data_IF_338324676706
#
_entry.id   IF_338324676706
#
_cell.length_a   1.000
_cell.length_b   1.000
_cell.length_c   1.000
_cell.angle_alpha   90.00
_cell.angle_beta   90.00
_cell.angle_gamma   90.00
#
_symmetry.space_group_name_H-M   'P 1'
#
loop_
_entity.id
_entity.type
_entity.pdbx_description
1 polymer ?
#
# COMPACT_ATOMS: atom_id res chain seq x y z
N UNK A 1 37.22 -17.03 3.28
CA UNK A 1 37.64 -15.45 2.57
C UNK A 1 36.26 -14.73 2.87
N UNK A 2 36.74 -13.12 3.18
CA UNK A 2 35.58 -12.28 3.12
C UNK A 2 34.46 -12.05 1.92
N UNK A 3 33.41 -12.79 1.67
CA UNK A 3 32.42 -12.62 0.74
C UNK A 3 32.21 -11.11 0.18
N UNK A 4 32.15 -11.10 -1.14
CA UNK A 4 32.82 -9.36 -1.67
C UNK A 4 30.96 -9.35 -1.86
N UNK A 5 31.09 -8.00 -2.34
CA UNK A 5 29.94 -7.47 -2.37
C UNK A 5 29.49 -7.92 -3.85
N UNK A 6 30.16 -7.96 -4.71
CA UNK A 6 29.84 -8.46 -6.06
C UNK A 6 29.48 -10.28 -5.95
N UNK A 7 30.15 -10.37 -4.99
CA UNK A 7 29.05 -12.41 -5.18
C UNK A 7 27.84 -12.49 -3.89
N UNK A 8 28.44 -11.23 -3.30
CA UNK A 8 26.25 -11.11 -2.75
C UNK A 8 25.29 -10.73 -3.46
N UNK A 9 25.76 -10.35 -4.85
CA UNK A 9 24.87 -9.50 -6.18
C UNK A 9 24.43 -10.69 -6.80
N UNK A 10 25.61 -11.21 -7.00
CA UNK A 10 25.13 -12.88 -7.90
C UNK A 10 24.90 -14.02 -7.47
N UNK A 11 24.67 -14.06 -6.24
CA UNK A 11 24.16 -14.85 -4.72
C UNK A 11 22.60 -14.69 -5.33
N UNK A 12 22.12 -13.14 -4.74
CA UNK A 12 21.01 -12.93 -4.47
C UNK A 12 20.57 -12.77 -5.94
N UNK A 13 20.52 -12.37 -7.02
CA UNK A 13 20.35 -12.46 -8.54
C UNK A 13 19.93 -13.93 -8.90
N UNK A 14 21.05 -14.73 -8.42
CA UNK A 14 20.96 -16.67 -8.65
C UNK A 14 19.78 -16.37 -7.88
N UNK A 15 19.61 -16.36 -6.83
CA UNK A 15 18.11 -17.06 -6.07
C UNK A 15 17.03 -16.27 -6.60
N UNK A 16 17.34 -14.98 -7.02
CA UNK A 16 15.72 -14.41 -7.82
C UNK A 16 15.77 -15.52 -8.86
N UNK A 17 16.07 -15.96 -9.63
CA UNK A 17 16.03 -16.69 -10.85
C UNK A 17 14.88 -18.15 -10.11
N UNK A 18 15.80 -18.60 -8.99
CA UNK A 18 14.81 -19.82 -8.77
C UNK A 18 13.29 -19.65 -8.24
N UNK A 19 13.00 -18.33 -8.19
CA UNK A 19 11.84 -17.89 -7.69
C UNK A 19 10.93 -16.93 -8.63
N UNK A 20 11.58 -17.78 -10.23
CA UNK A 20 10.48 -17.02 -11.75
C UNK A 20 11.37 -15.63 -12.01
N UNK A 21 12.55 -14.75 -11.89
CA UNK A 21 13.11 -13.78 -12.02
C UNK A 21 13.98 -14.21 -13.11
N UNK A 22 13.75 -13.40 -14.35
CA UNK A 22 14.44 -13.40 -15.73
C UNK A 22 15.61 -12.77 -15.66
N UNK A 23 16.82 -13.05 -15.50
CA UNK A 23 17.84 -12.58 -15.00
C UNK A 23 17.96 -11.83 -16.84
N UNK A 24 18.54 -10.33 -16.46
CA UNK A 24 18.52 -9.47 -17.87
C UNK A 24 20.03 -8.75 -17.80
N UNK A 25 21.09 -8.56 -18.62
CA UNK A 25 22.11 -7.81 -19.04
C UNK A 25 21.40 -6.41 -19.39
N UNK A 26 21.49 -5.03 -18.79
CA UNK A 26 21.50 -3.82 -19.13
C UNK A 26 22.35 -3.24 -18.80
N UNK A 27 23.26 -2.45 -18.97
CA UNK A 27 24.53 -1.74 -18.92
C UNK A 27 24.49 0.07 -18.81
N UNK A 28 22.91 0.16 -19.21
CA UNK A 28 22.78 1.46 -19.23
C UNK A 28 21.72 2.03 -19.18
N UNK A 29 21.22 3.61 -19.54
CA UNK A 29 19.92 4.20 -19.30
C UNK A 29 19.43 3.67 -21.03
N UNK A 30 19.82 3.50 -21.79
CA UNK A 30 18.99 3.28 -23.61
C UNK A 30 18.58 2.29 -23.33
N UNK A 31 19.28 1.03 -22.94
CA UNK A 31 19.08 -0.59 -22.85
C UNK A 31 17.82 -0.70 -22.17
N UNK A 32 17.82 -0.14 -20.92
CA UNK A 32 16.66 -0.04 -19.88
C UNK A 32 15.50 0.42 -20.58
N UNK A 33 15.80 1.49 -21.35
CA UNK A 33 14.33 2.18 -22.39
C UNK A 33 13.78 1.12 -23.10
N UNK A 34 15.03 0.62 -23.97
CA UNK A 34 14.93 -0.46 -24.93
C UNK A 34 14.10 -1.51 -24.59
N UNK A 35 14.45 -1.97 -23.41
CA UNK A 35 14.40 -3.29 -22.70
C UNK A 35 12.29 -2.91 -22.11
N UNK A 36 11.80 -1.02 -21.98
CA UNK A 36 11.12 -1.12 -21.24
C UNK A 36 9.82 -1.44 -22.22
N UNK A 37 10.28 -0.40 -23.56
CA UNK A 37 9.47 -0.67 -25.01
C UNK A 37 8.79 -1.87 -25.35
N UNK A 38 10.18 -3.26 -25.06
CA UNK A 38 9.88 -4.58 -25.55
C UNK A 38 8.90 -5.10 -24.60
N UNK A 39 8.95 -5.13 -23.20
CA UNK A 39 8.66 -5.40 -22.26
C UNK A 39 6.58 -4.84 -22.27
N UNK A 40 6.73 -3.72 -22.72
CA UNK A 40 5.48 -2.94 -22.81
C UNK A 40 4.74 -3.46 -23.58
N UNK A 41 4.92 -3.77 -24.72
CA UNK A 41 4.51 -4.25 -26.09
C UNK A 41 4.13 -5.65 -25.65
N UNK A 42 4.84 -6.49 -24.93
CA UNK A 42 4.59 -7.58 -24.66
C UNK A 42 3.10 -7.49 -23.71
N UNK A 43 3.15 -6.73 -22.47
CA UNK A 43 2.25 -6.80 -21.71
C UNK A 43 1.07 -6.32 -22.15
N UNK A 44 0.93 -5.04 -23.33
CA UNK A 44 0.12 -4.69 -24.00
C UNK A 44 -0.48 -5.41 -25.58
N UNK A 45 -0.38 -6.28 -25.74
CA UNK A 45 -0.17 -7.35 -27.02
C UNK A 45 -1.25 -7.18 -27.48
N UNK A 46 -2.33 -7.55 -26.69
CA UNK A 46 -3.73 -7.71 -27.09
C UNK A 46 -4.48 -6.47 -27.90
N UNK A 47 -4.25 -5.25 -26.86
CA UNK A 47 -4.87 -4.25 -27.13
C UNK A 47 -3.95 -3.52 -28.37
N UNK A 48 -2.66 -3.51 -28.46
CA UNK A 48 -2.22 -3.07 -29.33
C UNK A 48 -2.45 -3.74 -31.07
N UNK A 49 -2.54 -5.18 -30.64
CA UNK A 49 -2.78 -5.86 -31.86
C UNK A 49 -4.37 -5.41 -32.62
N UNK A 50 -5.34 -5.82 -31.76
CA UNK A 50 -6.40 -5.34 -31.86
C UNK A 50 -6.84 -3.71 -32.52
N UNK A 51 -6.19 -2.86 -32.35
CA UNK A 51 -5.78 -1.97 -32.67
C UNK A 51 -5.48 -1.31 -34.00
N UNK A 52 -3.78 -1.88 -34.08
CA UNK A 52 -3.00 -1.78 -35.65
C UNK A 52 -3.28 -2.98 -36.09
N UNK A 53 -3.64 -4.15 -35.68
CA UNK A 53 -3.19 -5.45 -36.36
C UNK A 53 -1.78 -5.94 -36.28
N UNK A 54 -0.78 -5.19 -35.82
CA UNK A 54 0.44 -5.73 -35.69
C UNK A 54 1.14 -5.40 -34.01
N UNK A 55 1.90 -6.14 -33.19
CA UNK A 55 2.44 -6.13 -31.77
C UNK A 55 2.89 -4.68 -31.25
N UNK A 56 3.53 -4.27 -31.95
CA UNK A 56 4.52 -3.14 -32.03
C UNK A 56 4.21 -1.88 -32.22
N UNK A 57 4.47 -1.09 -31.32
CA UNK A 57 4.54 0.67 -31.03
C UNK A 57 5.43 0.84 -32.02
N UNK A 58 5.10 2.17 -33.20
CA UNK A 58 6.17 3.19 -33.88
C UNK A 58 7.13 3.80 -32.85
N UNK A 59 8.09 4.06 -33.56
CA UNK A 59 8.76 5.37 -32.56
C UNK A 59 8.06 6.32 -32.67
N UNK A 60 7.47 6.71 -32.99
CA UNK A 60 6.45 8.38 -32.87
C UNK A 60 5.52 7.66 -31.48
N UNK A 61 4.71 6.59 -31.47
CA UNK A 61 3.63 6.13 -30.77
C UNK A 61 4.50 5.94 -29.23
N UNK A 62 5.52 5.15 -29.54
CA UNK A 62 6.80 5.34 -28.30
C UNK A 62 7.04 6.74 -27.63
N UNK A 63 7.69 7.23 -28.48
CA UNK A 63 8.22 9.02 -27.91
C UNK A 63 6.61 9.25 -27.26
N UNK A 64 5.50 9.25 -27.90
CA UNK A 64 4.43 9.78 -27.11
C UNK A 64 3.79 9.42 -26.30
N UNK A 65 3.74 8.30 -25.96
CA UNK A 65 3.97 7.51 -24.75
C UNK A 65 5.05 7.96 -23.63
N UNK A 66 6.36 7.87 -23.96
CA UNK A 66 7.65 8.51 -23.28
C UNK A 66 7.05 9.93 -22.81
N UNK A 67 6.69 11.02 -23.36
CA UNK A 67 6.26 12.27 -23.13
C UNK A 67 5.64 12.28 -22.32
N UNK A 68 4.39 11.53 -21.81
CA UNK A 68 3.33 11.33 -20.61
C UNK A 68 4.31 10.74 -19.16
N UNK A 69 4.89 10.20 -19.59
CA UNK A 69 5.38 9.23 -18.42
C UNK A 69 6.62 9.58 -17.91
N UNK A 70 7.71 10.14 -18.59
CA UNK A 70 9.02 10.13 -18.18
C UNK A 70 8.38 12.49 -17.44
N UNK A 71 9.82 12.68 -16.33
CA UNK A 71 9.74 13.73 -16.08
C UNK A 71 8.36 14.14 -14.99
N UNK A 72 8.12 12.83 -14.01
CA UNK A 72 7.14 12.93 -13.09
C UNK A 72 8.10 12.86 -12.10
N UNK A 73 7.03 13.55 -11.06
CA UNK A 73 7.72 12.72 -9.48
C UNK A 73 7.34 11.25 -9.14
N UNK A 74 8.15 11.00 -8.16
CA UNK A 74 7.67 9.69 -7.70
C UNK A 74 6.64 9.44 -6.90
N UNK A 75 5.54 10.42 -6.62
CA UNK A 75 4.01 10.09 -6.76
C UNK A 75 3.17 9.83 -8.14
N UNK A 76 3.09 10.92 -8.79
CA UNK A 76 2.94 10.93 -10.04
C UNK A 76 3.03 10.02 -10.96
N UNK A 77 4.69 9.21 -10.81
CA UNK A 77 4.93 7.44 -11.74
C UNK A 77 4.33 6.99 -10.79
N UNK A 78 4.39 6.43 -9.99
CA UNK A 78 3.23 5.82 -8.92
C UNK A 78 1.46 5.89 -8.75
N UNK A 79 1.35 7.10 -9.53
CA UNK A 79 -0.29 6.95 -9.90
C UNK A 79 -0.62 6.74 -10.93
N UNK A 80 0.62 6.78 -12.11
CA UNK A 80 0.81 6.37 -13.57
C UNK A 80 0.60 4.62 -13.64
N UNK A 81 1.63 3.99 -12.78
CA UNK A 81 1.92 2.79 -12.63
C UNK A 81 0.59 2.16 -12.50
N UNK A 82 -0.75 2.73 -12.08
CA UNK A 82 -2.20 1.89 -11.25
C UNK A 82 -3.33 2.50 -12.55
N UNK A 83 -2.84 3.56 -13.06
CA UNK A 83 -4.19 4.22 -13.80
C UNK A 83 -3.78 3.62 -15.45
N UNK A 84 -4.56 3.44 -16.33
CA UNK A 84 -4.45 3.38 -17.49
C UNK A 84 -4.26 4.16 -18.29
N UNK A 85 -2.80 5.12 -19.08
CA UNK A 85 -2.88 5.82 -19.85
C UNK A 85 -3.55 5.39 -21.59
N UNK A 86 -4.03 6.81 -21.75
CA UNK A 86 -4.56 6.60 -23.13
C UNK A 86 -3.35 7.04 -24.21
N UNK A 87 -2.83 5.85 -25.04
CA UNK A 87 -2.19 6.62 -26.36
C UNK A 87 -2.95 6.49 -27.52
N UNK A 88 -2.77 7.58 -28.36
CA UNK A 88 -3.35 7.79 -29.17
C UNK A 88 -1.81 7.39 -30.82
N UNK A 89 -2.84 6.12 -31.62
CA UNK A 89 -1.46 5.75 -32.54
C UNK A 89 -1.61 6.53 -33.94
N UNK A 90 -1.09 6.37 -34.89
CA UNK A 90 -0.69 6.99 -35.46
C UNK A 90 -1.81 6.66 -36.82
N UNK A 91 -2.37 5.84 -36.67
CA UNK A 91 -3.96 5.55 -37.19
C UNK A 91 -5.16 6.33 -36.71
N UNK A 92 -4.84 7.54 -36.15
CA UNK A 92 -5.90 8.27 -34.92
C UNK A 92 -6.79 7.43 -34.22
N UNK A 93 -6.57 6.13 -33.83
CA UNK A 93 -7.36 5.21 -32.53
C UNK A 93 -6.44 5.50 -31.28
N UNK A 94 -7.33 5.52 -30.36
CA UNK A 94 -6.95 5.73 -28.64
C UNK A 94 -6.63 3.89 -28.18
N UNK A 95 -5.80 3.79 -27.59
CA UNK A 95 -5.70 2.62 -26.42
C UNK A 95 -5.65 3.14 -25.42
N UNK A 96 -5.44 1.78 -24.28
CA UNK A 96 -5.48 2.43 -22.71
C UNK A 96 -4.31 1.26 -22.85
N UNK A 97 -3.03 1.72 -22.33
CA UNK A 97 -1.66 1.31 -22.01
C UNK A 97 -2.00 1.13 -20.35
N UNK A 98 -1.44 -0.21 -20.15
CA UNK A 98 -1.36 -0.34 -18.67
C UNK A 98 -0.01 -0.73 -18.31
N UNK A 99 0.35 -0.28 -16.98
CA UNK A 99 1.79 -0.69 -16.97
C UNK A 99 2.63 -2.08 -15.76
N UNK A 100 1.24 -2.23 -14.97
CA UNK A 100 0.94 -3.29 -13.47
C UNK A 100 -0.02 -3.79 -13.48
N UNK A 101 0.01 -5.26 -13.73
CA UNK A 101 -1.70 -5.95 -13.17
C UNK A 101 -1.24 -6.38 -11.98
N UNK A 102 -2.79 -6.54 -11.01
CA UNK A 102 -2.90 -7.47 -9.87
C UNK A 102 -2.37 -8.78 -9.96
N UNK A 103 -2.64 -9.47 -11.15
CA UNK A 103 -2.92 -10.69 -12.04
C UNK A 103 -1.00 -10.68 -12.16
N UNK A 104 -0.98 -11.83 -11.30
CA UNK A 104 0.63 -12.12 -11.22
C UNK A 104 1.18 -12.75 -12.56
N UNK A 105 0.16 -13.54 -13.31
CA UNK A 105 0.76 -14.17 -14.47
C UNK A 105 0.75 -13.42 -15.72
N UNK A 106 -0.12 -12.44 -15.49
CA UNK A 106 0.04 -11.38 -16.59
C UNK A 106 1.88 -10.61 -16.75
N UNK A 107 2.49 -10.50 -15.48
CA UNK A 107 3.09 -9.35 -15.85
C UNK A 107 4.68 -10.03 -15.78
N UNK A 108 5.47 -10.17 -16.32
CA UNK A 108 6.67 -9.84 -16.55
C UNK A 108 7.88 -9.55 -15.25
N UNK A 109 8.84 -10.65 -15.04
CA UNK A 109 9.68 -10.09 -13.89
C UNK A 109 10.91 -10.76 -14.11
N UNK A 110 11.61 -9.38 -14.15
CA UNK A 110 12.25 -9.59 -14.42
C UNK A 110 13.88 -8.69 -13.39
N UNK A 111 15.22 -9.39 -13.17
CA UNK A 111 16.45 -8.65 -12.55
C UNK A 111 17.13 -8.31 -13.35
N UNK A 112 17.73 -7.29 -13.53
CA UNK A 112 19.15 -6.70 -13.73
C UNK A 112 20.40 -6.16 -12.76
N UNK A 113 21.70 -5.93 -13.19
CA UNK A 113 22.19 -5.16 -12.29
C UNK A 113 23.22 -4.33 -12.54
N UNK A 114 24.18 -3.66 -11.94
CA UNK A 114 25.23 -2.92 -12.30
C UNK A 114 24.55 -1.76 -13.48
N UNK A 115 23.64 -1.08 -13.68
CA UNK A 115 23.13 -0.30 -14.42
C UNK A 115 23.71 1.08 -14.10
N UNK A 116 24.01 1.36 -15.15
CA UNK A 116 24.66 3.28 -15.10
C UNK A 116 24.45 4.09 -15.65
N UNK A 117 23.99 4.99 -14.67
CA UNK A 117 23.40 6.31 -15.84
C UNK A 117 24.56 6.89 -16.39
N UNK A 118 24.47 7.89 -17.07
CA UNK A 118 26.01 8.19 -17.98
C UNK A 118 25.34 9.73 -17.74
N UNK A 119 25.98 10.64 -18.00
CA UNK A 119 25.58 12.10 -18.08
C UNK A 119 25.28 12.79 -19.26
N UNK A 120 25.90 11.84 -20.09
CA UNK A 120 25.31 12.36 -21.85
C UNK A 120 24.16 11.94 -22.41
N UNK A 121 22.71 12.10 -21.70
CA UNK A 121 21.89 12.05 -22.40
C UNK A 121 20.92 12.75 -21.60
N UNK A 122 20.80 13.10 -20.49
CA UNK A 122 20.21 13.92 -19.66
C UNK A 122 21.16 15.35 -19.14
N UNK A 123 21.12 16.22 -18.97
CA UNK A 123 22.08 17.05 -18.84
C UNK A 123 21.99 17.38 -17.04
N UNK A 124 20.95 16.78 -16.30
CA UNK A 124 20.76 16.39 -15.22
C UNK A 124 21.45 15.54 -14.34
N UNK A 125 22.15 14.77 -14.81
CA UNK A 125 23.10 13.72 -13.98
C UNK A 125 24.39 14.35 -13.59
N UNK A 126 24.36 14.73 -11.99
CA UNK A 126 25.34 15.55 -12.03
C UNK A 126 26.76 14.49 -11.59
N UNK A 127 26.70 12.50 -11.23
CA UNK A 127 27.65 12.09 -11.12
C UNK A 127 26.82 10.69 -12.11
N UNK A 128 27.91 10.02 -12.00
CA UNK A 128 27.81 8.79 -12.65
C UNK A 128 27.91 7.65 -11.69
N UNK A 129 26.48 7.35 -11.34
CA UNK A 129 26.40 5.94 -10.67
C UNK A 129 26.02 4.72 -11.31
N UNK A 130 26.56 3.81 -10.42
CA UNK A 130 26.71 2.35 -11.02
C UNK A 130 25.23 1.66 -9.95
N UNK A 131 23.78 1.58 -9.97
CA UNK A 131 22.98 0.32 -9.20
C UNK A 131 23.32 -0.97 -8.69
N UNK A 132 23.42 -1.35 -7.99
CA UNK A 132 23.94 -2.34 -7.40
C UNK A 132 22.54 -3.99 -8.05
N UNK A 133 21.49 -3.71 -7.57
CA UNK A 133 20.60 -4.94 -8.14
C UNK A 133 19.73 -3.91 -8.36
N UNK A 134 18.59 -3.69 -10.01
CA UNK A 134 17.58 -3.44 -10.25
C UNK A 134 16.10 -4.45 -10.04
N UNK A 135 15.07 -5.06 -9.73
CA UNK A 135 13.91 -5.53 -10.18
C UNK A 135 13.31 -4.91 -11.05
N UNK A 136 12.63 -5.09 -12.36
CA UNK A 136 11.97 -4.81 -13.16
C UNK A 136 10.58 -5.47 -13.25
N UNK A 137 9.50 -4.75 -13.82
CA UNK A 137 8.26 -5.72 -13.73
C UNK A 137 7.66 -4.98 -15.17
N UNK A 138 7.45 -5.90 -16.04
CA UNK A 138 6.78 -5.12 -17.81
C UNK A 138 7.77 -4.38 -18.01
N UNK A 139 8.97 -4.49 -17.40
CA UNK A 139 10.37 -3.52 -18.07
C UNK A 139 10.47 -2.22 -17.15
N UNK A 140 10.01 -1.77 -16.55
CA UNK A 140 9.84 -0.69 -15.53
C UNK A 140 10.75 -0.79 -14.08
N UNK A 141 11.40 -0.14 -13.86
CA UNK A 141 12.20 -0.49 -12.52
C UNK A 141 11.40 -0.10 -11.16
N UNK A 142 11.06 -1.17 -10.77
CA UNK A 142 9.99 -0.85 -9.56
C UNK A 142 10.44 -0.56 -8.18
N UNK A 143 11.64 -1.56 -7.64
CA UNK A 143 12.30 -2.03 -6.38
C UNK A 143 13.64 -1.96 -6.76
N UNK A 144 14.66 -1.29 -6.20
CA UNK A 144 15.72 -0.58 -6.17
C UNK A 144 16.37 -1.51 -4.86
N UNK A 145 17.46 -2.51 -5.00
CA UNK A 145 18.22 -3.14 -4.14
C UNK A 145 19.92 -2.64 -4.08
N UNK A 146 20.10 -2.49 -2.57
CA UNK A 146 21.43 -2.07 -2.29
C UNK A 146 22.01 -2.76 -0.94
N UNK A 147 23.32 -3.62 -1.92
CA UNK A 147 24.10 -4.48 -1.07
C UNK A 147 25.35 -3.88 -0.17
N UNK A 148 25.68 -4.47 0.49
CA UNK A 148 26.80 -4.35 1.15
C UNK A 148 27.14 -5.68 2.04
N UNK A 149 28.97 -5.97 1.79
CA UNK A 149 29.03 -7.27 2.82
C UNK A 149 28.83 -7.58 3.75
N UNK A 150 28.77 -8.46 4.42
CA UNK A 150 28.48 -8.86 5.83
C UNK A 150 29.60 -7.79 6.54
N UNK A 151 29.16 -7.34 7.74
CA UNK A 151 30.13 -6.48 8.68
C UNK A 151 30.27 -5.57 8.62
N UNK A 152 29.49 -4.81 7.19
CA UNK A 152 29.07 -3.38 6.88
C UNK A 152 28.25 -2.87 7.67
N UNK A 153 27.77 -1.39 8.56
CA UNK A 153 26.46 -0.98 8.60
C UNK A 153 25.48 -1.00 7.68
N UNK A 154 23.84 -1.49 7.82
CA UNK A 154 23.28 -1.22 6.86
C UNK A 154 22.83 0.19 6.49
N UNK A 155 22.92 0.86 7.44
CA UNK A 155 22.68 2.40 7.13
C UNK A 155 23.78 3.10 6.10
N UNK A 156 24.80 2.72 5.48
CA UNK A 156 25.67 2.56 4.47
C UNK A 156 24.68 2.90 3.14
N UNK A 157 24.09 1.69 3.17
CA UNK A 157 23.24 1.10 1.99
C UNK A 157 22.50 2.26 1.90
N UNK A 158 21.78 2.66 2.93
CA UNK A 158 20.60 3.68 3.01
C UNK A 158 21.00 5.47 2.97
N UNK A 159 22.30 5.47 2.62
CA UNK A 159 23.36 6.97 2.69
C UNK A 159 23.14 7.06 1.40
N UNK A 160 23.51 5.84 0.29
CA UNK A 160 23.78 5.41 -0.94
C UNK A 160 22.49 5.43 -1.73
N UNK A 161 21.48 5.04 -1.17
CA UNK A 161 19.87 5.09 -2.33
C UNK A 161 19.92 6.70 -1.83
N UNK A 162 20.27 7.77 -0.65
CA UNK A 162 20.06 9.05 -0.80
C UNK A 162 20.80 9.63 -1.43
N UNK A 163 22.39 9.31 -1.67
CA UNK A 163 22.75 9.85 -3.06
C UNK A 163 22.25 9.69 -4.41
N UNK A 164 21.42 8.63 -4.54
CA UNK A 164 20.67 8.07 -6.21
C UNK A 164 19.91 9.25 -6.11
N UNK A 165 18.69 9.22 -5.04
CA UNK A 165 17.66 9.44 -5.18
C UNK A 165 18.23 11.51 -5.76
N UNK A 166 19.21 11.91 -5.05
CA UNK A 166 19.66 13.15 -4.97
C UNK A 166 19.60 13.28 -6.38
N UNK A 167 20.60 12.68 -6.97
CA UNK A 167 21.90 12.94 -7.80
C UNK A 167 21.78 12.37 -9.49
N UNK A 168 20.79 11.53 -9.57
CA UNK A 168 20.88 10.11 -10.50
C UNK A 168 19.81 9.59 -10.96
N UNK A 169 18.89 8.97 -9.64
CA UNK A 169 17.23 8.75 -10.27
C UNK A 169 17.19 9.63 -11.48
N UNK A 170 16.16 9.29 -12.76
CA UNK A 170 15.73 9.93 -13.10
C UNK A 170 15.02 9.18 -14.59
N UNK A 171 13.92 9.94 -15.29
CA UNK A 171 13.33 9.06 -15.85
C UNK A 171 12.67 8.19 -15.76
N UNK A 172 12.83 7.37 -15.87
CA UNK A 172 11.78 5.28 -15.77
C UNK A 172 12.53 5.02 -14.22
N UNK A 173 13.76 5.71 -13.29
CA UNK A 173 13.93 5.36 -12.39
C UNK A 173 13.23 6.02 -10.98
N UNK A 174 11.97 6.96 -11.15
CA UNK A 174 11.33 7.44 -10.69
C UNK A 174 9.67 6.72 -10.36
N UNK A 175 10.04 5.33 -11.55
CA UNK A 175 8.84 4.35 -10.81
C UNK A 175 9.49 3.75 -10.04
N UNK A 176 10.70 3.82 -9.43
CA UNK A 176 10.96 2.82 -8.34
C UNK A 176 9.81 3.08 -6.81
N UNK A 177 9.12 2.02 -6.54
CA UNK A 177 8.58 2.42 -5.49
C UNK A 177 8.99 2.16 -4.24
N UNK A 178 9.64 1.25 -4.08
CA UNK A 178 10.26 0.61 -2.89
C UNK A 178 12.05 0.24 -3.04
N UNK A 179 12.68 0.42 -1.72
CA UNK A 179 14.04 0.40 -1.50
C UNK A 179 13.90 -1.18 -0.60
N UNK A 180 15.15 -1.48 -1.10
CA UNK A 180 15.55 -2.87 -0.29
C UNK A 180 17.24 -2.80 0.20
N UNK A 181 17.22 -2.72 1.07
CA UNK A 181 18.64 -2.32 1.61
C UNK A 181 19.22 -3.95 2.11
N UNK A 182 20.49 -4.35 2.04
CA UNK A 182 21.10 -5.47 2.91
C UNK A 182 22.65 -5.57 3.12
N UNK A 183 23.30 -6.17 4.42
CA UNK A 183 24.20 -6.65 4.67
C UNK A 183 24.12 -7.86 4.36
N UNK A 184 23.54 -8.66 4.50
CA UNK A 184 23.27 -10.26 4.24
C UNK A 184 22.92 -10.88 5.08
N UNK A 185 23.22 -10.10 6.47
CA UNK A 185 22.57 -10.29 7.69
C UNK A 185 21.56 -9.77 8.30
N UNK A 186 21.33 -8.73 8.00
CA UNK A 186 19.89 -7.62 7.80
C UNK A 186 19.72 -6.80 6.74
N UNK A 187 17.97 -7.57 6.10
CA UNK A 187 17.62 -6.70 5.35
C UNK A 187 16.29 -6.08 5.80
N UNK A 188 16.29 -4.87 5.50
CA UNK A 188 15.31 -4.24 5.72
C UNK A 188 14.68 -3.19 3.74
N UNK A 189 13.35 -2.53 4.41
CA UNK A 189 12.68 -2.07 2.81
C UNK A 189 11.84 -0.51 3.41
N UNK A 190 11.80 0.01 2.64
CA UNK A 190 10.71 1.17 2.51
C UNK A 190 10.62 1.96 1.26
N UNK A 191 10.01 3.04 1.59
CA UNK A 191 9.23 3.77 -0.07
C UNK A 191 10.06 4.57 -0.19
N UNK A 192 9.72 4.86 -1.44
CA UNK A 192 10.37 5.80 -1.95
C UNK A 192 10.11 7.23 -2.09
N UNK A 193 9.82 7.73 -0.70
CA UNK A 193 9.14 8.87 -0.85
C UNK A 193 9.58 10.34 -1.45
N UNK A 194 8.62 11.30 -1.29
CA UNK A 194 8.67 12.06 -2.12
C UNK A 194 10.38 12.83 -1.68
N UNK A 195 10.66 13.52 -3.14
CA UNK A 195 12.36 13.96 -2.76
C UNK A 195 12.44 15.14 -2.28
N UNK A 196 11.19 16.36 -2.24
CA UNK A 196 11.73 17.49 -1.55
C UNK A 196 10.60 17.74 -0.30
N UNK A 197 11.73 18.92 0.42
CA UNK A 197 10.30 19.45 1.38
C UNK A 197 9.19 20.28 1.02
N UNK A 198 8.40 21.05 1.66
CA UNK A 198 7.71 21.96 1.36
C UNK A 198 7.97 23.15 1.14
N UNK A 199 9.54 24.13 1.19
CA UNK A 199 10.71 24.62 0.87
C UNK A 199 11.37 24.51 -0.29
N UNK A 200 10.85 23.62 -0.83
CA UNK A 200 11.94 23.04 -1.99
C UNK A 200 13.03 22.31 -1.96
N UNK A 201 13.70 22.32 -0.56
CA UNK A 201 14.74 21.45 -0.68
C UNK A 201 14.40 19.77 -0.33
N UNK A 202 15.78 19.21 -1.10
CA UNK A 202 16.04 18.23 -1.02
C UNK A 202 15.67 17.30 0.45
N UNK A 203 14.74 16.20 0.53
CA UNK A 203 14.58 15.27 1.33
C UNK A 203 15.05 13.95 1.40
N UNK A 204 15.81 13.85 2.29
CA UNK A 204 16.25 12.39 2.59
C UNK A 204 15.43 11.49 3.38
N UNK A 205 15.78 10.34 2.91
CA UNK A 205 14.96 9.24 3.71
C UNK A 205 15.41 8.84 5.47
N UNK A 206 14.57 9.14 6.14
CA UNK A 206 15.00 8.82 7.79
C UNK A 206 15.37 7.31 7.60
N UNK A 207 16.31 6.84 8.31
CA UNK A 207 16.76 5.65 8.36
C UNK A 207 15.93 4.70 9.49
N UNK A 208 15.27 5.53 10.20
CA UNK A 208 13.80 5.58 11.39
C UNK A 208 12.76 4.71 10.14
N UNK A 209 12.42 5.17 8.99
CA UNK A 209 11.36 4.13 7.86
C UNK A 209 11.52 3.24 7.40
N UNK A 210 13.00 2.69 7.46
CA UNK A 210 13.19 1.37 7.00
C UNK A 210 12.94 0.52 7.61
N UNK A 211 12.42 -0.62 7.22
CA UNK A 211 11.30 -1.70 8.16
C UNK A 211 12.34 -3.26 8.03
N UNK A 212 12.04 -3.63 8.82
CA UNK A 212 12.46 -5.80 8.53
C UNK A 212 11.07 -6.16 7.94
N UNK A 213 11.12 -7.24 6.96
CA UNK A 213 10.03 -7.97 7.15
C UNK A 213 10.04 -8.95 7.99
N UNK A 214 8.19 -9.39 8.32
CA UNK A 214 8.09 -9.78 9.54
C UNK A 214 7.01 -11.44 8.11
N UNK A 215 6.90 -12.42 8.95
CA UNK A 215 6.20 -13.32 9.17
C UNK A 215 5.23 -13.21 9.56
N UNK A 216 4.16 -13.82 9.39
CA UNK A 216 2.50 -13.30 10.17
C UNK A 216 1.93 -13.36 11.60
N UNK A 217 3.72 -14.02 12.46
CA UNK A 217 3.59 -14.26 13.80
C UNK A 217 4.38 -12.91 14.49
N UNK A 218 4.81 -11.92 13.17
CA UNK A 218 5.84 -10.51 13.44
C UNK A 218 7.11 -11.49 13.89
N UNK A 219 7.78 -12.74 13.48
CA UNK A 219 9.06 -12.53 13.91
C UNK A 219 9.40 -12.03 12.32
N UNK A 220 10.93 -12.00 13.14
CA UNK A 220 11.57 -11.06 11.78
C UNK A 220 12.28 -11.57 10.60
N UNK A 221 12.65 -12.01 9.44
CA UNK A 221 12.81 -12.66 8.51
C UNK A 221 13.94 -11.58 8.14
N UNK A 222 15.27 -11.51 8.78
CA UNK A 222 16.43 -10.68 8.70
C UNK A 222 17.47 -11.34 7.67
N UNK A 223 17.68 -12.55 7.14
CA UNK A 223 18.82 -12.99 6.30
C UNK A 223 18.50 -12.33 4.75
N UNK A 224 19.41 -12.31 4.22
CA UNK A 224 18.71 -11.63 2.54
C UNK A 224 18.07 -13.25 1.82
N UNK A 225 19.17 -14.45 2.14
CA UNK A 225 18.10 -15.42 1.65
C UNK A 225 17.00 -15.63 1.80
N UNK A 226 16.55 -15.51 3.36
CA UNK A 226 14.99 -16.25 3.51
C UNK A 226 14.16 -14.98 3.31
N UNK A 227 14.73 -13.77 3.32
CA UNK A 227 14.15 -12.32 2.56
C UNK A 227 13.67 -12.72 1.28
N UNK A 228 14.48 -13.05 0.31
CA UNK A 228 13.92 -13.16 -0.89
C UNK A 228 13.64 -14.42 -1.40
N UNK A 229 13.08 -15.15 -0.74
CA UNK A 229 12.42 -16.03 -0.84
C UNK A 229 11.00 -15.41 -0.40
N UNK A 230 10.23 -14.59 0.48
CA UNK A 230 9.41 -14.49 1.05
C UNK A 230 8.79 -13.30 0.48
N UNK A 231 9.36 -12.24 0.61
CA UNK A 231 9.37 -10.27 0.13
C UNK A 231 9.63 -10.75 -1.45
N UNK A 232 10.29 -11.10 -2.11
CA UNK A 232 10.24 -11.37 -3.31
C UNK A 232 9.40 -12.41 -4.13
N UNK A 233 8.19 -13.19 -3.87
CA UNK A 233 7.68 -14.12 -4.53
C UNK A 233 6.62 -13.26 -5.15
N UNK A 234 6.69 -13.41 -6.16
CA UNK A 234 5.49 -12.83 -7.11
C UNK A 234 4.04 -12.64 -6.54
N UNK A 235 3.94 -12.96 -5.72
CA UNK A 235 2.48 -12.58 -5.21
C UNK A 235 2.93 -11.66 -4.20
N UNK A 236 4.19 -11.43 -3.28
CA UNK A 236 3.63 -10.42 -2.09
C UNK A 236 4.20 -9.08 -3.04
N UNK A 237 5.35 -9.26 -3.71
CA UNK A 237 5.89 -8.06 -4.54
C UNK A 237 4.65 -7.27 -5.18
N UNK A 238 3.98 -7.86 -6.12
CA UNK A 238 3.11 -7.46 -6.64
C UNK A 238 2.10 -7.10 -5.69
N UNK A 239 1.65 -8.21 -4.90
CA UNK A 239 0.64 -7.23 -3.69
C UNK A 239 0.93 -5.94 -3.26
N UNK A 240 2.62 -6.06 -2.74
CA UNK A 240 2.88 -4.92 -1.87
C UNK A 240 2.64 -3.81 -3.02
N UNK A 241 3.27 -3.48 -4.47
CA UNK A 241 3.57 -2.31 -5.02
C UNK A 241 1.94 -2.21 -5.61
N UNK A 242 0.71 -2.90 -5.81
CA UNK A 242 -0.53 -2.60 -6.42
C UNK A 242 -1.60 -2.19 -4.96
N UNK A 243 -1.29 -3.14 -4.13
CA UNK A 243 -2.44 -3.24 -2.98
C UNK A 243 -1.76 -2.96 -1.26
N UNK A 244 -0.37 -2.67 -0.97
CA UNK A 244 -0.08 -2.46 0.25
C UNK A 244 1.26 -0.95 0.31
N UNK A 245 1.09 -0.10 -1.16
CA UNK A 245 2.04 1.18 -1.46
C UNK A 245 0.34 1.63 -1.47
N UNK A 246 0.25 2.77 -0.29
CA UNK A 246 -0.76 4.02 -0.75
C UNK A 246 -0.34 5.20 -0.97
N UNK A 247 -1.08 5.91 -1.73
CA UNK A 247 -0.64 7.17 -2.62
C UNK A 247 -1.51 8.03 -1.16
N UNK A 248 -0.67 9.09 -1.06
CA UNK A 248 -0.93 9.96 -0.40
C UNK A 248 -1.01 11.56 -1.25
N UNK A 249 -2.44 11.58 -1.18
CA UNK A 249 -2.38 12.40 -2.27
C UNK A 249 -2.68 14.19 -2.23
N UNK A 250 -3.05 14.55 -0.84
CA UNK A 250 -2.36 15.66 -0.46
C UNK A 250 -1.13 15.86 -0.44
N UNK A 251 -0.06 15.07 0.54
CA UNK A 251 1.05 15.36 0.47
C UNK A 251 1.77 14.89 -0.57
N UNK A 252 1.62 14.51 -1.98
CA UNK A 252 1.96 14.00 -2.78
C UNK A 252 3.03 13.14 -2.49
N UNK A 253 2.63 11.95 -1.75
CA UNK A 253 4.18 10.99 -1.54
C UNK A 253 3.03 9.55 -1.46
N UNK A 254 4.51 8.32 -1.09
CA UNK A 254 3.68 7.06 -1.29
C UNK A 254 4.03 6.48 0.28
N UNK A 255 3.63 5.76 0.71
CA UNK A 255 3.61 4.72 2.07
C UNK A 255 3.55 3.39 1.35
N UNK A 256 4.43 2.72 2.01
CA UNK A 256 4.81 1.57 2.17
C UNK A 256 4.21 0.90 3.56
N UNK A 257 3.48 0.00 3.11
CA UNK A 257 2.46 -0.82 4.46
C UNK A 257 3.99 -1.38 5.23
N UNK A 258 3.86 -1.80 6.28
CA UNK A 258 4.60 -2.10 7.19
C UNK A 258 4.09 -4.17 7.36
N UNK A 259 4.81 -4.53 7.50
CA UNK A 259 4.59 -6.53 7.76
C UNK A 259 3.04 -6.54 8.48
N UNK A 260 3.04 -6.19 10.02
CA UNK A 260 2.13 -6.23 10.87
C UNK A 260 0.39 -5.66 10.02
N UNK A 261 0.64 -4.70 9.02
CA UNK A 261 -0.15 -3.98 8.62
C UNK A 261 -0.84 -4.85 7.95
N UNK A 262 -0.25 -5.65 6.67
CA UNK A 262 -0.36 -6.15 5.48
C UNK A 262 -0.52 -7.67 6.15
N UNK A 263 -0.56 -8.25 6.78
CA UNK A 263 -1.31 -9.08 8.03
C UNK A 263 -2.68 -8.86 8.12
N UNK A 264 -2.77 -8.40 9.29
CA UNK A 264 -3.42 -7.13 9.73
C UNK A 264 -4.91 -7.29 8.29
N UNK A 265 -4.62 -6.52 7.61
CA UNK A 265 -5.16 -6.73 6.40
C UNK A 265 -5.68 -7.58 5.39
N UNK A 266 -4.71 -8.49 4.82
CA UNK A 266 -5.02 -10.08 4.82
C UNK A 266 -6.16 -10.31 5.34
N UNK A 267 -5.72 -10.92 7.35
CA UNK A 267 -6.97 -11.25 7.90
C UNK A 267 -8.06 -10.83 7.63
N UNK A 268 -8.12 -9.68 7.64
CA UNK A 268 -9.78 -8.48 7.73
C UNK A 268 -10.61 -9.00 6.50
N UNK A 269 -9.55 -8.91 4.91
CA UNK A 269 -9.74 -9.47 4.09
C UNK A 269 -10.58 -10.55 3.69
N UNK A 270 -9.64 -11.41 4.28
CA UNK A 270 -10.10 -12.93 4.45
C UNK A 270 -11.67 -13.54 5.28
N UNK A 271 -11.62 -12.72 6.57
CA UNK A 271 -12.95 -12.89 7.30
C UNK A 271 -13.98 -12.63 6.55
N UNK A 272 -14.04 -11.31 5.86
CA UNK A 272 -15.30 -10.44 5.16
C UNK A 272 -15.41 -11.24 4.21
N UNK A 273 -14.83 -11.75 2.91
CA UNK A 273 -14.62 -12.03 1.98
C UNK A 273 -14.74 -13.69 1.63
N UNK A 274 -14.29 -14.45 2.29
CA UNK A 274 -14.47 -15.97 2.53
C UNK A 274 -14.99 -16.30 3.60
N UNK A 275 -15.18 -15.95 5.17
CA UNK A 275 -15.35 -16.51 6.11
C UNK A 275 -17.24 -15.71 6.03
N UNK A 276 -17.64 -14.98 5.68
CA UNK A 276 -18.49 -13.91 6.15
C UNK A 276 -18.96 -13.25 7.03
N UNK A 277 -17.99 -13.18 8.23
CA UNK A 277 -17.58 -12.98 9.99
C UNK A 277 -17.00 -11.62 10.30
N UNK A 278 -17.46 -11.48 11.42
CA UNK A 278 -17.37 -10.24 12.17
C UNK A 278 -15.77 -10.42 12.27
N UNK A 279 -15.00 -9.50 12.82
CA UNK A 279 -13.80 -9.16 13.74
C UNK A 279 -13.18 -7.83 13.98
N UNK A 280 -11.93 -8.62 14.74
CA UNK A 280 -11.62 -7.16 15.00
C UNK A 280 -9.92 -7.07 15.35
N UNK A 281 -9.43 -6.23 14.83
CA UNK A 281 -7.67 -6.17 14.70
C UNK A 281 -7.36 -4.71 16.32
N UNK A 282 -6.64 -5.73 17.18
CA UNK A 282 -6.10 -5.50 17.82
C UNK A 282 -4.41 -4.44 17.66
N UNK A 283 -4.49 -3.47 17.30
CA UNK A 283 -2.94 -2.37 17.32
C UNK A 283 -2.70 -1.75 18.34
N UNK A 284 -1.82 -1.36 18.80
CA UNK A 284 -1.35 -0.20 19.91
C UNK A 284 -1.30 1.28 19.34
N UNK A 285 -1.86 1.27 20.38
CA UNK A 285 -1.13 3.35 19.81
C UNK A 285 0.18 3.50 19.01
N UNK A 286 0.20 4.53 18.05
CA UNK A 286 0.90 4.53 17.48
C UNK A 286 1.54 3.70 15.94
N UNK A 287 0.65 2.86 16.01
CA UNK A 287 0.90 1.54 15.14
C UNK A 287 0.54 1.90 13.78
N UNK A 288 -0.22 3.16 13.39
CA UNK A 288 -0.64 3.68 12.14
C UNK A 288 -2.10 2.55 11.94
N UNK A 289 -3.04 2.55 13.24
CA UNK A 289 -3.75 1.82 12.72
C UNK A 289 -4.99 2.39 11.72
N UNK A 290 -5.19 4.12 12.14
CA UNK A 290 -5.68 4.79 10.82
C UNK A 290 -4.94 4.19 9.40
N UNK A 291 -4.02 4.35 9.00
CA UNK A 291 -3.56 3.60 7.63
C UNK A 291 -4.27 2.01 7.28
N UNK A 292 -3.96 1.33 8.27
CA UNK A 292 -4.54 -0.09 8.24
C UNK A 292 -5.83 -0.23 8.05
N UNK A 293 -6.79 0.32 8.83
CA UNK A 293 -7.96 0.40 8.86
C UNK A 293 -8.80 0.60 7.36
N UNK A 294 -8.29 2.52 7.04
CA UNK A 294 -8.75 2.71 5.90
C UNK A 294 -7.78 2.08 4.67
N UNK A 295 -7.16 1.25 4.70
CA UNK A 295 -6.42 0.30 3.20
C UNK A 295 -7.56 -0.90 3.67
N UNK A 296 -7.83 -1.51 4.48
CA UNK A 296 -8.97 -2.60 4.59
C UNK A 296 -10.18 -1.73 4.09
N UNK A 297 -10.71 -0.73 4.08
CA UNK A 297 -11.87 -0.50 3.76
C UNK A 297 -11.64 0.24 2.02
N UNK A 298 -10.47 0.57 2.03
CA UNK A 298 -10.36 1.00 0.48
C UNK A 298 -10.57 -0.41 -0.57
N UNK A 299 -9.72 -1.49 -0.26
CA UNK A 299 -9.85 -3.05 -0.59
C UNK A 299 -10.43 -3.60 -0.48
N UNK A 300 -11.83 -3.49 0.65
CA UNK A 300 -13.34 -3.71 0.22
C UNK A 300 -14.31 -3.09 -0.58
N UNK A 301 -13.76 -1.80 -0.53
CA UNK A 301 -14.76 -1.17 -1.33
C UNK A 301 -14.46 -1.08 -3.10
N UNK A 302 -12.88 -1.77 -3.47
CA UNK A 302 -12.86 -2.52 -4.90
C UNK A 302 -13.41 -3.25 -4.90
N UNK A 303 -13.12 -4.25 -4.17
CA UNK A 303 -13.98 -5.59 -4.09
C UNK A 303 -15.54 -5.36 -4.86
N UNK A 304 -15.84 -6.23 -5.89
CA UNK A 304 -17.07 -6.35 -6.50
C UNK A 304 -18.16 -7.44 -5.48
N UNK A 305 -17.97 -7.89 -4.78
CA UNK A 305 -18.94 -8.52 -3.95
C UNK A 305 -19.24 -7.23 -3.09
N UNK A 306 -19.03 -6.58 -2.90
CA UNK A 306 -19.22 -5.50 -1.42
C UNK A 306 -20.15 -4.59 -2.29
N UNK A 307 -21.60 -4.03 -2.04
CA UNK A 307 -22.20 -2.76 -2.47
C UNK A 307 -21.59 -1.74 -1.52
N UNK A 308 -21.22 -1.62 -0.51
CA UNK A 308 -20.74 -0.34 0.54
C UNK A 308 -19.72 -0.78 1.14
N UNK A 309 -19.02 0.10 1.95
CA UNK A 309 -18.20 0.46 3.10
C UNK A 309 -18.45 1.69 3.43
N UNK A 310 -18.61 1.40 4.82
CA UNK A 310 -19.15 2.67 5.90
C UNK A 310 -17.62 2.48 6.64
N UNK A 311 -17.05 3.59 6.99
CA UNK A 311 -15.91 4.01 7.74
C UNK A 311 -16.47 4.50 8.87
N UNK A 312 -16.65 3.92 10.21
CA UNK A 312 -17.14 4.77 11.11
C UNK A 312 -16.15 5.04 12.14
N UNK A 313 -16.31 6.36 12.44
CA UNK A 313 -15.31 7.02 13.26
C UNK A 313 -16.37 7.35 14.73
N UNK A 314 -15.30 7.88 16.02
CA UNK A 314 -15.87 8.23 16.88
C UNK A 314 -16.19 10.07 16.66
N UNK A 315 -17.11 10.53 16.83
CA UNK A 315 -17.34 12.16 16.84
C UNK A 315 -16.10 12.89 17.70
N UNK A 316 -15.91 12.46 18.47
CA UNK A 316 -14.45 13.00 18.93
C UNK A 316 -13.00 12.91 18.81
N UNK A 317 -13.27 12.11 17.50
CA UNK A 317 -11.89 11.61 16.83
C UNK A 317 -11.96 12.45 15.95
N UNK A 318 -13.32 12.77 15.43
CA UNK A 318 -12.97 13.57 14.45
C UNK A 318 -12.78 15.27 14.34
N UNK A 319 -11.60 15.17 15.02
CA UNK A 319 -10.82 16.71 14.97
C UNK A 319 -10.47 17.01 13.52
N UNK A 320 -10.11 18.18 13.20
CA UNK A 320 -9.76 18.65 12.27
C UNK A 320 -7.53 18.06 11.95
N UNK A 321 -7.53 17.06 12.31
CA UNK A 321 -5.94 16.67 12.16
C UNK A 321 -6.22 15.52 12.03
N UNK A 322 -7.26 14.10 12.39
CA UNK A 322 -7.79 12.99 11.55
C UNK A 322 -8.87 13.12 10.84
N UNK A 323 -9.98 14.43 10.13
CA UNK A 323 -9.75 14.64 9.00
C UNK A 323 -8.85 14.57 8.20
N UNK A 324 -7.83 15.67 8.38
CA UNK A 324 -6.81 15.66 7.28
C UNK A 324 -5.51 14.47 7.22
N UNK A 325 -5.93 14.11 8.14
CA UNK A 325 -5.35 12.42 7.81
C UNK A 325 -5.82 11.70 6.85
N UNK A 326 -7.38 11.44 7.24
CA UNK A 326 -8.42 10.70 6.02
C UNK A 326 -8.13 11.40 4.98
N UNK A 327 -8.34 12.60 4.64
CA UNK A 327 -7.76 13.02 3.02
C UNK A 327 -7.11 13.02 2.34
N UNK A 328 -6.26 12.65 3.71
CA UNK A 328 -4.20 12.90 2.65
C UNK A 328 -4.56 11.45 2.20
N UNK A 329 -5.29 10.27 2.27
CA UNK A 329 -5.46 9.41 1.45
C UNK A 329 -6.18 9.32 0.22
N UNK A 330 -7.45 9.93 0.46
CA UNK A 330 -8.36 10.53 -0.84
C UNK A 330 -9.22 11.25 -0.49
N UNK A 331 -9.06 12.21 -1.21
CA UNK A 331 -9.43 13.53 -1.50
C UNK A 331 -10.70 13.35 -1.26
N UNK A 332 -11.62 14.59 -0.22
CA UNK A 332 -12.46 14.74 -0.16
C UNK A 332 -13.71 13.30 0.66
N UNK A 333 -12.59 12.22 1.27
CA UNK A 333 -13.59 10.76 1.92
C UNK A 333 -14.46 11.37 2.95
N UNK A 334 -13.96 11.98 3.62
CA UNK A 334 -14.50 12.45 4.92
C UNK A 334 -15.80 13.18 4.74
N UNK A 335 -16.77 12.87 5.49
CA UNK A 335 -17.94 13.59 5.53
C UNK A 335 -18.05 14.44 6.38
N UNK A 336 -17.10 15.49 6.62
CA UNK A 336 -16.55 16.59 7.34
C UNK A 336 -18.20 17.78 8.80
N UNK A 337 -19.59 17.42 7.17
CA UNK A 337 -20.33 18.19 7.63
C UNK A 337 -21.13 17.65 8.79
N UNK A 338 -21.66 18.43 9.56
CA UNK A 338 -22.65 17.68 10.63
C UNK A 338 -24.17 17.68 10.60
N UNK A 339 -24.01 17.57 8.87
CA UNK A 339 -25.75 16.93 8.07
C UNK A 339 -26.48 15.68 7.96
N UNK A 340 -26.92 15.07 8.84
CA UNK A 340 -27.54 13.88 8.27
C UNK A 340 -28.06 13.95 6.92
N UNK A 341 -28.54 15.29 6.22
CA UNK A 341 -28.93 14.95 5.36
C UNK A 341 -27.99 14.63 4.35
N UNK A 342 -27.13 15.28 4.25
CA UNK A 342 -25.66 14.86 3.31
C UNK A 342 -25.02 13.38 3.24
N UNK A 343 -25.12 13.02 4.49
CA UNK A 343 -25.33 11.66 4.68
C UNK A 343 -25.88 11.11 3.26
N UNK A 344 -27.22 11.28 3.78
CA UNK A 344 -28.12 10.88 2.68
C UNK A 344 -28.36 10.83 1.44
N UNK A 345 -27.43 11.83 0.94
CA UNK A 345 -27.41 12.15 -0.05
C UNK A 345 -26.66 10.85 -1.18
N UNK A 346 -25.28 11.20 -0.38
CA UNK A 346 -23.88 10.17 -0.47
C UNK A 346 -24.77 8.89 -0.58
N UNK A 347 -25.56 8.58 0.46
CA UNK A 347 -26.10 6.71 0.43
C UNK A 347 -27.01 6.76 -0.75
N UNK A 348 -27.68 7.76 -1.52
CA UNK A 348 -28.45 7.86 -2.51
C UNK A 348 -27.39 7.53 -3.74
N UNK A 349 -26.16 8.15 -3.81
CA UNK A 349 -25.02 8.04 -4.86
C UNK A 349 -24.31 6.47 -5.21
N UNK A 350 -24.88 5.37 -6.21
CA UNK A 350 -24.47 4.43 -6.75
C UNK A 350 -22.63 4.33 -6.89
N UNK A 351 -22.46 5.28 -7.68
CA UNK A 351 -21.15 5.20 -8.01
C UNK A 351 -19.81 5.44 -6.57
N UNK A 352 -20.93 5.86 -5.48
CA UNK A 352 -19.16 6.14 -3.97
C UNK A 352 -20.04 5.14 -3.37
N UNK A 353 -19.23 3.87 -3.11
CA UNK A 353 -18.65 2.56 -2.94
C UNK A 353 -18.53 2.74 -1.20
N UNK A 354 -17.38 4.40 -1.02
CA UNK A 354 -16.94 4.19 0.29
C UNK A 354 -17.79 5.36 0.83
N UNK A 355 -17.99 5.37 2.15
CA UNK A 355 -18.58 6.40 3.13
C UNK A 355 -17.70 6.79 4.34
N UNK A 356 -17.12 7.44 4.82
CA UNK A 356 -16.73 7.75 6.26
C UNK A 356 -17.57 8.73 7.04
N UNK A 357 -17.93 8.18 8.05
CA UNK A 357 -19.15 8.94 8.87
C UNK A 357 -18.85 8.57 10.08
N UNK A 358 -19.61 9.24 10.80
CA UNK A 358 -19.96 9.54 12.29
C UNK A 358 -20.94 8.18 12.55
N UNK A 359 -20.74 7.56 13.62
CA UNK A 359 -21.68 6.49 14.26
C UNK A 359 -23.27 7.08 14.49
N UNK A 360 -22.86 7.88 15.11
CA UNK A 360 -23.79 9.01 15.24
C UNK A 360 -25.20 9.37 14.40
N UNK A 361 -24.46 9.97 13.13
CA UNK A 361 -25.03 10.58 11.98
C UNK A 361 -25.63 9.43 11.76
N UNK A 362 -25.10 8.38 11.22
CA UNK A 362 -26.04 7.06 11.13
C UNK A 362 -26.69 6.55 11.71
N UNK A 363 -26.85 6.45 13.24
CA UNK A 363 -28.07 6.32 13.86
C UNK A 363 -29.26 7.51 14.41
N UNK A 364 -28.69 8.47 13.77
CA UNK A 364 -29.93 9.38 13.55
C UNK A 364 -30.40 9.24 12.09
N UNK A 365 -29.99 8.85 11.20
CA UNK A 365 -30.27 8.43 9.80
C UNK A 365 -31.12 7.15 10.34
N UNK A 366 -30.80 6.41 10.55
CA UNK A 366 -31.58 5.48 11.35
C UNK A 366 -33.26 5.44 11.43
N UNK A 367 -33.08 6.48 13.06
CA UNK A 367 -33.88 6.65 13.65
C UNK A 367 -35.19 7.50 12.95
N UNK A 368 -34.57 8.33 11.95
CA UNK A 368 -35.97 9.51 11.24
C UNK A 368 -36.44 8.87 10.15
N UNK A 369 -37.74 8.72 10.17
CA UNK A 369 -38.93 8.08 9.48
C UNK A 369 -38.33 8.56 7.83
N UNK A 370 -38.57 9.80 7.96
CA UNK A 370 -37.77 10.56 6.63
C UNK A 370 -37.15 9.54 5.56
N UNK A 371 -35.94 9.26 6.12
CA UNK A 371 -35.28 8.86 5.79
C UNK A 371 -35.13 7.06 5.67
N UNK A 372 -36.33 6.33 6.15
CA UNK A 372 -36.81 4.97 6.59
C UNK A 372 -36.73 4.13 5.12
N UNK A 373 -37.26 4.30 3.65
CA UNK A 373 -37.50 4.23 2.90
C UNK A 373 -35.65 3.61 1.94
N UNK A 374 -34.59 4.99 2.63
CA UNK A 374 -33.47 4.65 2.17
C UNK A 374 -32.65 3.52 2.91
N UNK A 375 -32.58 3.47 4.00
CA UNK A 375 -32.37 2.68 4.58
C UNK A 375 -32.81 1.74 4.47
N UNK A 376 -33.91 1.20 4.84
CA UNK A 376 -34.21 -0.32 4.19
C UNK A 376 -33.88 -0.64 3.22
N UNK A 377 -33.66 -0.06 2.17
CA UNK A 377 -32.78 -0.90 0.96
C UNK A 377 -31.64 -1.30 1.17
N UNK A 378 -31.11 -0.92 2.26
CA UNK A 378 -29.43 -1.78 2.50
C UNK A 378 -29.45 -2.84 3.35
N UNK A 379 -31.13 -3.13 3.79
CA UNK A 379 -30.89 -4.65 4.77
C UNK A 379 -30.26 -5.66 3.77
N UNK A 380 -30.42 -5.26 2.76
CA UNK A 380 -30.02 -6.70 1.87
C UNK A 380 -28.54 -6.55 1.36
N UNK A 381 -28.12 -6.00 1.48
CA UNK A 381 -27.25 -5.09 0.54
C UNK A 381 -25.86 -5.68 0.97
N UNK A 382 -24.73 -5.82 0.82
CA UNK A 382 -23.82 -6.40 1.36
C UNK A 382 -22.95 -5.47 1.44
N UNK A 383 -23.15 -5.14 2.89
CA UNK A 383 -22.43 -3.90 3.31
C UNK A 383 -21.25 -4.12 4.18
N UNK A 384 -19.74 -3.28 4.45
CA UNK A 384 -19.09 -3.86 5.73
C UNK A 384 -19.04 -2.53 6.22
N UNK A 385 -18.87 -2.73 7.52
CA UNK A 385 -18.75 -1.60 9.08
C UNK A 385 -16.96 -1.81 9.57
N UNK A 386 -16.44 -0.84 8.29
CA UNK A 386 -14.56 -0.60 9.69
C UNK A 386 -14.91 0.89 10.48
N UNK A 387 -14.28 0.25 11.89
CA UNK A 387 -14.77 1.13 12.56
C UNK A 387 -13.50 1.08 13.78
N UNK A 388 -12.90 2.15 13.81
CA UNK A 388 -12.14 2.72 14.42
C UNK A 388 -12.17 3.06 15.95
N UNK A 389 -11.43 2.96 16.83
CA UNK A 389 -11.11 2.72 18.45
C UNK A 389 -12.48 2.74 18.79
N UNK A 390 -12.92 1.15 18.16
CA UNK A 390 -14.14 0.47 18.63
C UNK A 390 -14.66 0.13 19.74
N UNK A 391 -13.17 0.62 21.11
CA UNK A 391 -13.66 0.22 22.45
C UNK A 391 -14.15 1.25 23.37
N UNK A 392 -14.86 2.23 22.39
CA UNK A 392 -15.25 3.27 23.50
C UNK A 392 -16.73 2.55 23.86
N UNK A 393 -16.91 2.76 24.69
CA UNK A 393 -18.78 2.55 25.69
C UNK A 393 -19.73 3.03 24.86
N UNK A 394 -20.35 4.18 23.71
CA UNK A 394 -21.08 5.00 23.00
C UNK A 394 -21.51 3.59 22.05
N UNK A 395 -20.52 2.84 21.80
CA UNK A 395 -20.55 1.80 20.39
C UNK A 395 -21.52 0.78 20.67
N UNK A 396 -22.22 0.41 21.96
CA UNK A 396 -22.76 -1.13 22.37
C UNK A 396 -24.45 -0.71 21.66
N UNK A 397 -24.95 -0.10 21.81
CA UNK A 397 -26.11 0.43 21.88
C UNK A 397 -26.94 1.11 20.34
N UNK A 398 -25.65 2.45 19.65
CA UNK A 398 -26.49 2.55 18.46
C UNK A 398 -25.64 1.27 17.26
N UNK A 399 -24.95 0.36 17.91
CA UNK A 399 -24.40 -1.22 17.10
C UNK A 399 -25.33 -1.64 16.95
N UNK A 400 -26.10 -2.15 17.72
CA UNK A 400 -27.66 -2.77 17.80
C UNK A 400 -28.57 -2.27 16.35
N UNK A 401 -28.88 -1.03 16.74
CA UNK A 401 -29.93 -0.58 15.61
C UNK A 401 -28.95 -0.51 14.26
N UNK A 402 -27.54 -0.47 13.99
CA UNK A 402 -27.30 -0.91 12.96
C UNK A 402 -27.53 -1.93 12.46
N UNK A 403 -26.89 -3.16 13.17
CA UNK A 403 -27.17 -4.78 13.17
C UNK A 403 -28.18 -5.33 12.89
N UNK A 404 -29.28 -4.48 13.37
CA UNK A 404 -30.98 -4.42 13.12
C UNK A 404 -31.41 -4.31 11.62
N UNK A 405 -30.31 -2.74 10.92
CA UNK A 405 -31.03 -2.33 9.71
C UNK A 405 -30.41 -3.15 8.58
N UNK A 406 -29.15 -3.67 8.52
CA UNK A 406 -27.80 -3.90 8.21
C UNK A 406 -28.31 -5.42 8.01
N UNK A 407 -28.81 -6.40 7.55
CA UNK A 407 -28.90 -7.80 8.02
C UNK A 407 -27.64 -8.25 7.49
N UNK A 408 -27.34 -8.05 5.97
CA UNK A 408 -25.79 -8.73 4.87
C UNK A 408 -24.89 -7.78 5.68
N UNK A 409 -24.26 -7.55 6.77
CA UNK A 409 -23.19 -6.94 6.94
C UNK A 409 -22.10 -7.81 7.60
N UNK A 410 -20.78 -7.21 7.64
CA UNK A 410 -19.42 -7.28 8.18
C UNK A 410 -19.54 -6.52 9.21
N UNK A 411 -18.99 -6.75 10.56
CA UNK A 411 -18.25 -5.74 11.20
C UNK A 411 -16.79 -6.06 11.47
N UNK A 412 -16.37 -4.79 11.47
CA UNK A 412 -14.54 -4.88 11.18
C UNK A 412 -14.24 -3.95 12.44
N UNK A 413 -13.86 -4.55 13.78
CA UNK A 413 -13.06 -3.17 14.96
C UNK A 413 -11.75 -2.92 14.86
N UNK A 414 -11.28 -1.95 14.64
CA UNK A 414 -9.90 -1.68 15.08
C UNK A 414 -9.66 -0.98 16.50
N UNK A 415 -8.18 -1.25 17.11
CA UNK A 415 -8.63 -0.91 18.81
C UNK A 415 -7.06 -1.41 19.07
N UNK A 416 -6.65 -0.10 19.78
CA UNK A 416 -5.27 -0.26 20.58
C UNK A 416 -5.64 -0.95 22.07
N UNK A 417 -6.94 -1.08 22.81
CA UNK A 417 -6.90 -0.97 23.70
C UNK A 417 -8.51 -2.02 24.18
N UNK A 418 -8.70 -2.87 23.79
CA UNK A 418 -9.78 -3.88 23.80
C UNK A 418 -10.49 -4.32 25.30
N UNK A 419 -11.31 -3.88 25.27
CA UNK A 419 -12.56 -4.71 26.76
C UNK A 419 -12.26 -6.10 26.33
N UNK A 420 -11.77 -6.50 27.65
CA UNK A 420 -11.79 -7.95 28.23
C UNK A 420 -12.81 -7.85 29.16
N UNK A 421 -12.64 -9.46 29.86
CA UNK A 421 -13.50 -9.50 31.10
C UNK A 421 -13.44 -8.57 32.38
N UNK A 422 -11.69 -8.17 32.40
CA UNK A 422 -11.81 -7.75 33.74
C UNK A 422 -11.88 -5.94 33.87
N UNK A 423 -12.00 -5.59 32.68
CA UNK A 423 -12.23 -4.36 32.05
C UNK A 423 -13.55 -4.00 31.92
N UNK A 424 -14.45 -4.47 31.78
CA UNK A 424 -15.92 -4.12 31.53
C UNK A 424 -16.68 -3.45 31.79
N UNK A 425 -17.09 -2.29 31.08
CA UNK A 425 -17.85 -1.23 31.33
C UNK A 425 -19.22 -1.66 31.83
N UNK A 426 -19.80 -0.20 32.56
CA UNK A 426 -21.64 -0.75 32.11
C UNK A 426 -21.99 -1.41 30.97
N UNK A 427 -22.18 -2.05 30.13
CA UNK A 427 -22.40 -2.43 28.89
C UNK A 427 -22.07 -4.17 29.32
N UNK A 428 -21.35 -4.36 30.34
CA UNK A 428 -20.77 -5.89 30.39
C UNK A 428 -20.60 -6.92 29.59
N UNK A 429 -20.13 -5.99 28.29
CA UNK A 429 -19.65 -7.03 26.64
C UNK A 429 -18.15 -6.72 26.99
N UNK A 430 -17.41 -7.70 26.21
CA UNK A 430 -16.31 -7.60 25.73
C UNK A 430 -15.68 -7.06 24.47
N UNK A 431 -15.01 -6.82 23.53
CA UNK A 431 -14.16 -6.43 22.66
C UNK A 431 -14.92 -7.46 21.32
N UNK A 432 -14.40 -9.30 22.39
CA UNK A 432 -14.87 -10.18 21.51
C UNK A 432 -16.43 -10.32 21.16
N UNK A 433 -17.18 -9.97 22.03
CA UNK A 433 -18.79 -10.21 22.19
C UNK A 433 -19.07 -9.31 21.40
N UNK A 434 -18.64 -8.07 21.53
CA UNK A 434 -19.10 -7.20 20.27
C UNK A 434 -19.22 -7.57 18.52
N UNK A 435 -17.88 -8.13 18.78
CA UNK A 435 -17.83 -8.40 16.97
C UNK A 435 -18.08 -10.18 17.16
N UNK A 436 -17.73 -10.96 17.53
CA UNK A 436 -18.20 -12.68 17.25
C UNK A 436 -18.92 -13.20 18.50
N UNK A 437 -19.98 -12.65 19.24
CA UNK A 437 -20.72 -12.86 19.89
C UNK A 437 -20.08 -14.38 20.98
N UNK A 438 -19.16 -14.03 21.56
CA UNK A 438 -17.92 -14.97 22.25
C UNK A 438 -17.14 -15.99 21.88
N UNK A 439 -16.77 -16.14 20.48
CA UNK A 439 -15.91 -17.13 20.10
C UNK A 439 -14.84 -16.46 20.17
N UNK A 440 -13.69 -17.70 20.30
CA UNK A 440 -12.17 -16.99 20.80
C UNK A 440 -11.72 -16.20 19.44
N UNK A 441 -12.01 -16.35 17.85
CA UNK A 441 -11.51 -16.06 17.15
C UNK A 441 -11.98 -14.79 16.52
N UNK A 442 -12.37 -14.00 17.55
CA UNK A 442 -12.92 -12.09 17.16
C UNK A 442 -11.44 -11.71 16.78
N UNK A 443 -10.09 -11.89 17.57
CA UNK A 443 -9.22 -11.33 17.11
C UNK A 443 -8.36 -11.75 16.13
N UNK A 444 -8.30 -10.82 14.76
CA UNK A 444 -7.65 -11.15 13.44
C UNK A 444 -5.87 -11.23 13.73
N UNK A 445 -6.24 -10.03 14.48
CA UNK A 445 -4.41 -9.80 14.32
C UNK A 445 -4.47 -8.79 15.15
N UNK A 446 -2.74 -9.00 16.08
CA UNK A 446 -2.21 -8.45 17.49
C UNK A 446 -0.32 -7.99 16.90
N UNK A 447 -0.53 -6.70 17.01
CA UNK A 447 0.41 -5.68 17.72
C UNK A 447 0.84 -4.85 18.56
N UNK A 448 1.42 -5.62 19.72
CA UNK A 448 1.09 -4.89 20.56
C UNK A 448 2.37 -4.32 21.07
N UNK A 449 2.75 -3.68 22.57
CA UNK A 449 3.56 -2.81 22.53
C UNK A 449 4.94 -3.05 22.54
N UNK A 450 5.04 -4.38 23.00
CA UNK A 450 6.37 -4.74 22.94
C UNK A 450 7.10 -5.12 22.01
N UNK A 451 6.08 -5.51 20.43
CA UNK A 451 6.17 -5.51 19.06
C UNK A 451 6.88 -4.09 18.73
N UNK A 452 6.00 -3.58 18.80
CA UNK A 452 5.99 -2.04 18.74
C UNK A 452 7.29 -1.14 19.40
N UNK A 453 8.11 -1.61 20.87
CA UNK A 453 8.99 -1.04 20.97
C UNK A 453 10.42 -1.73 20.35
N UNK A 454 10.37 -3.07 20.38
CA UNK A 454 11.54 -3.77 19.51
C UNK A 454 11.67 -3.30 17.92
N UNK A 455 10.20 -2.29 17.61
CA UNK A 455 10.55 -2.57 15.73
C UNK A 455 10.98 -1.02 15.90
N UNK A 456 11.08 0.14 17.08
CA UNK A 456 11.60 1.23 17.22
C UNK A 456 10.17 2.49 16.88
N UNK A 457 8.78 1.49 16.86
CA UNK A 457 7.60 2.41 16.68
C UNK A 457 7.22 3.59 17.70
N UNK A 458 7.57 2.82 18.58
CA UNK A 458 7.30 3.92 20.02
C UNK A 458 8.62 3.65 21.25
N UNK A 459 8.76 5.06 21.75
CA UNK A 459 9.87 4.66 22.44
C UNK A 459 10.11 3.85 23.60
N UNK A 460 10.67 3.71 24.41
CA UNK A 460 11.01 2.47 25.13
C UNK A 460 10.46 3.27 26.93
N UNK A 461 10.32 2.58 27.63
CA UNK A 461 9.70 3.04 29.09
C UNK A 461 11.11 2.88 29.91
N UNK A 462 10.89 4.09 30.39
CA UNK A 462 12.13 3.98 31.83
C UNK A 462 10.99 3.83 33.03
N UNK A 463 11.44 2.81 33.97
CA UNK A 463 10.73 2.79 34.79
C UNK A 463 11.45 2.87 35.77
N UNK A 464 11.39 4.60 36.48
CA UNK A 464 12.47 5.15 37.66
C UNK A 464 11.40 4.73 38.77
N UNK A 465 12.37 3.72 39.94
CA UNK A 465 12.26 3.35 40.80
C UNK A 465 12.41 4.10 41.90
#
# INVERSE_FOLDING_TARGET
MAISEYEVENLFIERLGTIGYKYIELKNYTEVMLNFKAQLEVFNKEEIMKAKGVAELSTAEFDRLRTQIENKTVYESAKILRDKQVLELDNGKRIYIEFLSKDIDRNIYQVTHQVTMDKDHMNEVVYKNRYDVTVLINGLPLVQIELKRPGVEINEAINQINRYRRYSFRGLFHFIQCFVVSNSIQTKYFANENETNADGTYKAILKSLAFFWTDANNERINQLNEFTDDFFTKFNITALLTDYTVLQDTLKNIIVMRPYQIYATKAVLRRVLEENRNGYVWHTTGSGKTLTSFKCASLLRDNGRIDKVFFLVDRKDLDDQTVDEYNSFEDNCVDSTDSTSELIKRLKNSGEKMLVTTIQKLACALRNEKYRPIMEAYKTKKCVFVIDECHRSQFGKMHGDIRRNFQNANFIGFTGTPIFEENKGATGQTTADIFNAGTMDACLHKYLIKEAIADGNVLKFSVEY
#
